data_IF_696611380207
#
_entry.id   IF_696611380207
#
_cell.length_a   1.000
_cell.length_b   1.000
_cell.length_c   1.000
_cell.angle_alpha   90.00
_cell.angle_beta   90.00
_cell.angle_gamma   90.00
#
_symmetry.space_group_name_H-M   'P 1'
#
loop_
_entity.id
_entity.type
_entity.pdbx_description
1 polymer ?
#
# COMPACT_ATOMS: atom_id res chain seq x y z
N UNK A 1 9.65 8.83 22.58
CA UNK A 1 9.23 10.71 22.16
C UNK A 1 7.86 10.32 22.73
N UNK A 2 7.63 12.07 22.63
CA UNK A 2 6.11 11.79 22.79
C UNK A 2 4.73 11.22 22.18
N UNK A 3 3.96 10.59 23.08
CA UNK A 3 2.68 9.81 22.40
C UNK A 3 2.16 10.44 20.93
N UNK A 4 1.96 11.96 21.08
CA UNK A 4 1.40 12.93 19.81
C UNK A 4 2.25 12.46 18.82
N UNK A 5 4.25 12.71 19.20
CA UNK A 5 5.18 13.13 18.29
C UNK A 5 5.37 11.44 16.92
N UNK A 6 4.95 10.52 18.02
CA UNK A 6 4.95 9.06 17.40
C UNK A 6 3.63 9.09 16.50
N UNK A 7 2.64 9.29 17.08
CA UNK A 7 1.35 8.55 15.85
C UNK A 7 1.69 9.59 15.32
N UNK A 8 1.83 10.72 15.38
CA UNK A 8 2.04 11.57 13.74
C UNK A 8 3.30 11.25 12.97
N UNK A 9 4.28 10.52 13.26
CA UNK A 9 5.02 9.36 12.56
C UNK A 9 4.31 8.36 12.01
N UNK A 10 3.81 7.51 12.65
CA UNK A 10 3.45 6.66 12.42
C UNK A 10 2.46 6.89 10.90
N UNK A 11 1.52 7.56 11.07
CA UNK A 11 0.22 8.24 10.14
C UNK A 11 1.59 8.64 8.88
N UNK A 12 2.27 9.25 9.23
CA UNK A 12 3.57 9.70 8.23
C UNK A 12 3.88 9.16 6.84
N UNK A 13 4.51 8.08 7.86
CA UNK A 13 5.10 6.82 7.31
C UNK A 13 4.06 5.53 6.82
N UNK A 14 3.21 5.68 7.36
CA UNK A 14 2.11 4.49 6.63
C UNK A 14 1.25 5.31 5.02
N UNK A 15 1.55 6.36 5.30
CA UNK A 15 1.01 7.40 4.37
C UNK A 15 2.21 7.33 3.09
N UNK A 16 3.62 7.39 3.28
CA UNK A 16 4.27 7.65 2.44
C UNK A 16 4.58 5.91 2.13
N UNK A 17 4.76 4.82 2.30
CA UNK A 17 4.54 3.71 2.08
C UNK A 17 3.74 2.98 1.18
N UNK A 18 2.11 3.87 1.62
CA UNK A 18 1.52 3.03 0.97
C UNK A 18 1.23 4.11 -0.48
N UNK A 19 1.57 5.54 -0.55
CA UNK A 19 2.29 6.03 -1.51
C UNK A 19 2.97 5.46 -2.96
N UNK A 20 3.91 4.44 -1.98
CA UNK A 20 5.27 3.42 -2.95
C UNK A 20 4.26 3.12 -3.59
N UNK A 21 3.62 2.04 -2.33
CA UNK A 21 2.83 0.44 -2.99
C UNK A 21 1.81 0.37 -3.56
N UNK A 22 1.25 1.71 -3.95
CA UNK A 22 0.44 2.41 -4.63
C UNK A 22 0.98 2.67 -6.18
N UNK A 23 2.03 3.37 -6.42
CA UNK A 23 2.78 3.12 -7.44
C UNK A 23 3.56 2.23 -8.11
N UNK A 24 4.32 1.13 -6.86
CA UNK A 24 4.24 0.23 -7.98
C UNK A 24 3.01 -0.74 -8.58
N UNK A 25 2.11 -1.10 -7.80
CA UNK A 25 0.99 -1.60 -7.74
C UNK A 25 0.34 -0.92 -9.53
N UNK A 26 0.32 -0.34 -9.74
CA UNK A 26 -0.31 0.99 -10.96
C UNK A 26 0.97 0.66 -12.23
N UNK A 27 1.79 0.57 -11.63
CA UNK A 27 3.41 -0.12 -12.54
C UNK A 27 2.67 -1.43 -13.13
N UNK A 28 3.02 -2.45 -11.70
CA UNK A 28 2.48 -3.75 -12.67
C UNK A 28 1.35 -3.57 -13.40
N UNK A 29 -0.15 -3.48 -12.90
CA UNK A 29 -0.94 -2.90 -13.37
C UNK A 29 -0.73 -2.07 -15.29
N UNK A 30 -0.16 -1.61 -15.16
CA UNK A 30 0.69 -1.05 -16.84
C UNK A 30 1.11 -1.98 -17.54
N UNK A 31 2.30 -2.55 -16.84
CA UNK A 31 3.12 -3.74 -17.52
C UNK A 31 1.86 -5.04 -17.68
N UNK A 32 1.00 -5.45 -17.11
CA UNK A 32 0.21 -6.55 -17.76
C UNK A 32 -0.81 -5.97 -18.70
N UNK A 33 -1.37 -4.76 -18.80
CA UNK A 33 -2.18 -4.02 -19.69
C UNK A 33 -1.29 -4.10 -21.13
N UNK A 34 0.01 -3.89 -20.71
CA UNK A 34 0.91 -3.77 -22.16
C UNK A 34 1.59 -5.02 -22.60
N UNK A 35 1.25 -6.40 -21.63
CA UNK A 35 1.51 -7.91 -22.48
C UNK A 35 0.55 -8.42 -22.99
N UNK A 36 -0.49 -7.62 -23.42
CA UNK A 36 -2.02 -7.78 -23.88
C UNK A 36 -3.33 -8.11 -23.29
N UNK A 37 -3.09 -8.21 -22.18
CA UNK A 37 -4.23 -8.18 -21.21
C UNK A 37 -5.39 -7.58 -21.29
N UNK A 38 -6.16 -7.42 -22.66
CA UNK A 38 -7.32 -6.18 -23.11
C UNK A 38 -7.79 -6.03 -21.67
N UNK A 39 -8.85 -4.85 -22.69
CA UNK A 39 -10.10 -4.20 -21.99
C UNK A 39 -11.07 -4.96 -20.94
N UNK A 40 -11.52 -6.25 -21.68
CA UNK A 40 -12.08 -7.41 -20.96
C UNK A 40 -11.46 -7.99 -19.21
N UNK A 41 -10.07 -7.47 -19.07
CA UNK A 41 -9.52 -8.04 -17.73
C UNK A 41 -8.82 -7.03 -17.06
N UNK A 42 -9.25 -5.47 -17.18
CA UNK A 42 -9.57 -4.28 -16.81
C UNK A 42 -9.62 -4.39 -15.35
N UNK A 43 -11.33 -4.45 -15.29
CA UNK A 43 -12.04 -4.73 -13.98
C UNK A 43 -10.76 -5.97 -13.09
N UNK A 44 -11.34 -6.89 -13.45
CA UNK A 44 -10.45 -7.68 -12.65
C UNK A 44 -8.99 -7.46 -12.13
N UNK A 45 -8.48 -7.41 -13.08
CA UNK A 45 -6.83 -6.70 -12.28
C UNK A 45 -7.02 -5.63 -11.47
N UNK A 46 -7.81 -4.70 -11.80
CA UNK A 46 -7.68 -3.52 -10.57
C UNK A 46 -8.28 -4.07 -9.30
N UNK A 47 -9.23 -4.97 -9.78
CA UNK A 47 -10.21 -5.32 -7.96
C UNK A 47 -8.50 -6.65 -7.05
N UNK A 48 -7.85 -7.06 -8.76
CA UNK A 48 -6.74 -7.70 -7.46
C UNK A 48 -5.68 -6.32 -7.25
N UNK A 49 -4.97 -5.67 -7.76
CA UNK A 49 -4.20 -4.53 -7.39
C UNK A 49 -4.89 -4.03 -5.83
N UNK A 50 -6.19 -3.49 -6.36
CA UNK A 50 -6.58 -2.72 -4.85
C UNK A 50 -6.83 -4.13 -3.66
N UNK A 51 -7.17 -5.35 -3.74
CA UNK A 51 -7.10 -6.20 -2.89
C UNK A 51 -5.45 -6.34 -2.13
N UNK A 52 -4.65 -6.59 -3.25
CA UNK A 52 -3.06 -6.57 -2.61
C UNK A 52 -2.61 -5.02 -2.01
N UNK A 53 -3.09 -4.14 -2.40
CA UNK A 53 -2.78 -2.68 -1.85
C UNK A 53 -3.28 -2.82 -0.31
N UNK A 54 -4.71 -3.07 -0.58
CA UNK A 54 -5.26 -3.40 1.16
C UNK A 54 -4.67 -3.80 2.22
N UNK A 55 -4.23 -5.23 1.53
CA UNK A 55 -3.02 -5.92 2.35
C UNK A 55 -2.26 -5.84 3.39
N UNK A 56 -1.39 -4.91 2.11
CA UNK A 56 0.00 -4.36 2.01
C UNK A 56 -0.44 -2.67 3.07
N UNK A 57 -1.35 -2.47 3.08
CA UNK A 57 -1.71 -0.87 4.03
C UNK A 57 -1.66 -2.04 5.24
N UNK A 58 -2.38 -2.58 5.46
CA UNK A 58 -2.51 -3.23 6.89
C UNK A 58 -1.41 -3.99 7.15
N UNK A 59 -1.00 -4.62 6.64
CA UNK A 59 0.71 -5.05 6.83
C UNK A 59 1.16 -3.73 7.47
N UNK A 60 1.67 -2.97 6.36
CA UNK A 60 2.48 -1.89 7.27
C UNK A 60 1.77 -1.19 8.49
N UNK A 61 0.63 -1.00 8.42
CA UNK A 61 0.10 -0.27 9.91
C UNK A 61 0.53 -1.24 11.24
N UNK A 62 0.62 -2.77 10.86
CA UNK A 62 0.59 -3.51 12.20
C UNK A 62 2.45 -4.00 12.24
N UNK A 63 3.08 -3.48 11.17
CA UNK A 63 4.36 -3.62 11.14
C UNK A 63 4.91 -2.20 11.94
N UNK A 64 4.40 -1.10 11.72
CA UNK A 64 4.87 0.12 11.78
C UNK A 64 4.38 0.16 13.66
N UNK A 65 3.31 -0.04 14.55
CA UNK A 65 2.80 -0.32 15.07
C UNK A 65 3.58 -1.42 16.26
N UNK A 66 4.40 -2.56 15.66
CA UNK A 66 5.18 -3.25 16.37
C UNK A 66 6.61 -2.38 16.52
N UNK A 67 6.72 -1.89 15.35
CA UNK A 67 8.21 -0.76 15.54
C UNK A 67 8.02 0.27 16.49
N UNK A 68 7.52 1.37 16.41
CA UNK A 68 7.53 2.09 17.81
C UNK A 68 6.44 1.61 19.25
N UNK A 69 6.39 0.51 19.81
CA UNK A 69 5.91 0.26 21.56
C UNK A 69 5.39 1.41 22.27
N UNK A 70 4.80 0.95 22.35
CA UNK A 70 4.09 2.17 24.08
C UNK A 70 4.70 2.25 24.96
N UNK A 71 5.20 1.10 25.16
CA UNK A 71 5.82 1.29 26.68
C UNK A 71 7.61 0.85 26.19
#
# INVERSE_FOLDING_TARGET
MDVVLRSIAIIIEVALLAGIAYCFLQGVKLAVTDMGAGTKYNRALTMAVAMIFAIVVVFFIAHLTTFYPTV
#
